data_IF_705275442158
#
_entry.id   IF_705275442158
#
_cell.length_a   1.000
_cell.length_b   1.000
_cell.length_c   1.000
_cell.angle_alpha   90.00
_cell.angle_beta   90.00
_cell.angle_gamma   90.00
#
_symmetry.space_group_name_H-M   'P 1'
#
loop_
_entity.id
_entity.type
_entity.pdbx_description
1 polymer ?
#
# COMPACT_ATOMS: atom_id res chain seq x y z
N UNK A 1 14.04 -7.99 -25.39
CA UNK A 1 14.04 -6.24 -25.38
C UNK A 1 14.39 -6.20 -24.05
N UNK A 2 15.56 -5.61 -23.45
CA UNK A 2 16.14 -5.55 -22.53
C UNK A 2 15.97 -4.41 -21.89
N UNK A 3 15.25 -4.43 -20.39
CA UNK A 3 14.41 -3.18 -20.08
C UNK A 3 15.50 -2.20 -19.17
N UNK A 4 15.15 -1.02 -19.99
CA UNK A 4 15.95 0.21 -19.55
C UNK A 4 14.91 1.24 -18.74
N UNK A 5 15.37 1.23 -17.19
CA UNK A 5 14.52 2.31 -16.55
C UNK A 5 14.78 3.65 -17.38
N UNK A 6 13.54 4.35 -17.28
CA UNK A 6 13.36 5.86 -17.67
C UNK A 6 12.19 6.76 -16.62
N UNK A 7 12.86 7.06 -16.15
CA UNK A 7 12.72 8.41 -15.31
C UNK A 7 11.75 9.55 -15.81
N UNK A 8 10.37 9.87 -16.16
CA UNK A 8 10.32 10.99 -16.90
C UNK A 8 9.25 11.94 -16.01
N UNK A 9 9.49 12.15 -14.96
CA UNK A 9 9.26 13.28 -14.09
C UNK A 9 9.87 13.80 -13.39
N UNK A 10 10.09 15.33 -12.79
CA UNK A 10 10.42 15.88 -11.75
C UNK A 10 8.72 16.18 -10.80
N UNK A 11 9.56 15.45 -9.66
CA UNK A 11 8.30 15.69 -8.32
C UNK A 11 7.73 16.69 -9.00
N UNK A 12 6.18 16.87 -8.83
CA UNK A 12 5.52 18.01 -8.51
C UNK A 12 4.46 17.44 -7.30
N UNK A 13 4.55 18.59 -6.29
CA UNK A 13 2.87 17.94 -5.01
C UNK A 13 1.92 17.25 -5.07
N UNK A 14 1.16 17.87 -6.17
CA UNK A 14 -0.17 17.39 -6.53
C UNK A 14 0.37 15.67 -7.24
N UNK A 15 1.18 15.62 -7.53
CA UNK A 15 1.40 13.72 -8.05
C UNK A 15 1.49 12.80 -7.02
N UNK A 16 2.68 13.69 -5.78
CA UNK A 16 2.84 12.62 -4.84
C UNK A 16 1.77 12.37 -3.99
N UNK A 17 0.58 12.86 -4.32
CA UNK A 17 -0.67 12.17 -3.25
C UNK A 17 -1.43 11.11 -4.16
N UNK A 18 -1.43 11.19 -5.55
CA UNK A 18 -2.08 10.28 -6.14
C UNK A 18 -1.42 9.06 -6.39
N UNK A 19 -0.15 9.27 -6.40
CA UNK A 19 1.13 8.22 -6.37
C UNK A 19 0.85 7.63 -4.69
N UNK A 20 1.01 8.17 -3.74
CA UNK A 20 0.28 7.53 -2.28
C UNK A 20 -1.15 6.74 -2.55
N UNK A 21 -2.26 7.44 -2.96
CA UNK A 21 -3.47 6.51 -3.28
C UNK A 21 -3.20 5.26 -4.27
N UNK A 22 -2.70 5.38 -4.97
CA UNK A 22 -2.25 4.16 -5.86
C UNK A 22 -1.65 2.98 -5.09
N UNK A 23 -0.63 3.34 -4.54
CA UNK A 23 0.56 2.53 -3.56
C UNK A 23 -1.00 2.16 -2.76
N UNK A 24 -1.72 2.76 -1.61
CA UNK A 24 -2.71 2.12 -0.75
C UNK A 24 -4.08 1.58 -1.86
N UNK A 25 -3.99 1.64 -2.80
CA UNK A 25 -5.01 1.11 -3.40
C UNK A 25 -4.35 -0.62 -3.47
N UNK A 26 -3.12 -0.34 -4.10
CA UNK A 26 -2.91 -2.07 -4.60
C UNK A 26 -2.54 -2.64 -3.08
N UNK A 27 -1.90 -1.84 -1.82
CA UNK A 27 -2.11 -2.05 -0.58
C UNK A 27 -3.18 -3.13 -0.06
N UNK A 28 -4.55 -2.25 -0.39
CA UNK A 28 -5.73 -2.54 0.59
C UNK A 28 -6.88 -2.85 0.02
N UNK A 29 -7.16 -2.08 -1.41
CA UNK A 29 -8.00 -1.85 -2.50
C UNK A 29 -8.26 -2.99 -3.59
N UNK A 30 -7.33 -4.11 -3.21
CA UNK A 30 -7.53 -5.60 -4.41
C UNK A 30 -7.62 -6.29 -2.96
N UNK A 31 -8.45 -7.46 -3.66
CA UNK A 31 -8.53 -8.61 -3.20
C UNK A 31 -7.11 -9.37 -2.73
N UNK A 32 -5.86 -9.20 -3.79
CA UNK A 32 -4.81 -10.13 -3.67
C UNK A 32 -3.75 -9.03 -3.28
N UNK A 33 -4.78 -8.12 -2.25
CA UNK A 33 -3.25 -7.03 -2.08
C UNK A 33 -2.34 -7.66 -0.88
N UNK A 34 -2.97 -8.83 0.01
CA UNK A 34 -2.08 -9.24 0.59
C UNK A 34 -1.03 -10.03 0.53
N UNK A 35 -0.72 -10.24 -1.32
CA UNK A 35 0.15 -10.84 -1.78
C UNK A 35 1.50 -10.05 -1.77
N UNK A 36 1.10 -8.81 -1.78
CA UNK A 36 2.06 -7.63 -2.12
C UNK A 36 3.16 -7.73 -0.94
N UNK A 37 4.36 -7.79 -1.30
CA UNK A 37 5.51 -7.73 -0.49
C UNK A 37 6.05 -6.27 -0.34
N UNK A 38 6.30 -5.87 -1.30
CA UNK A 38 7.12 -4.59 -1.54
C UNK A 38 6.60 -4.08 -2.70
N UNK A 39 6.76 -2.16 -2.59
CA UNK A 39 6.40 -1.47 -3.53
C UNK A 39 7.58 -0.83 -4.43
N UNK A 40 7.80 -1.00 -5.42
CA UNK A 40 8.95 -0.21 -6.10
C UNK A 40 8.42 1.02 -6.86
N UNK A 41 9.45 2.13 -6.21
CA UNK A 41 8.77 3.82 -6.23
C UNK A 41 8.91 4.16 -7.51
N UNK A 42 8.58 4.40 -8.34
CA UNK A 42 9.31 5.41 -9.65
C UNK A 42 10.14 4.45 -10.28
N UNK A 43 10.29 3.47 -10.49
CA UNK A 43 11.35 2.93 -10.99
C UNK A 43 10.44 1.79 -12.29
N UNK A 44 10.17 1.22 -12.01
CA UNK A 44 9.22 0.66 -13.42
C UNK A 44 8.00 1.48 -13.71
N UNK A 45 7.24 1.93 -13.22
CA UNK A 45 6.27 2.81 -13.08
C UNK A 45 6.22 3.82 -11.78
N UNK A 46 5.15 4.67 -11.66
CA UNK A 46 4.16 5.58 -10.52
C UNK A 46 4.78 4.87 -9.28
N UNK A 47 4.08 2.94 -8.97
CA UNK A 47 4.35 2.66 -8.11
C UNK A 47 4.42 0.82 -9.19
N UNK A 48 4.97 0.11 -8.46
CA UNK A 48 4.70 -1.32 -8.56
C UNK A 48 5.06 -2.37 -7.27
N UNK A 49 3.60 -2.92 -7.35
CA UNK A 49 3.70 -4.45 -6.08
C UNK A 49 4.11 -5.13 -6.58
N UNK A 50 5.28 -6.20 -5.74
CA UNK A 50 6.09 -7.51 -5.80
C UNK A 50 5.86 -8.64 -4.87
N UNK A 51 5.36 -9.58 -5.41
CA UNK A 51 5.61 -10.88 -3.89
C UNK A 51 6.69 -10.43 -3.62
N UNK A 52 6.71 -11.69 -2.34
CA UNK A 52 8.05 -12.20 -1.75
C UNK A 52 9.31 -12.58 -2.74
N UNK A 53 8.87 -13.26 -3.77
CA UNK A 53 9.78 -13.66 -4.53
C UNK A 53 10.76 -12.80 -5.64
N UNK A 54 9.67 -11.56 -5.84
CA UNK A 54 9.46 -10.68 -7.20
C UNK A 54 9.87 -11.72 -8.23
N UNK A 55 8.71 -12.29 -8.34
CA UNK A 55 7.98 -13.00 -9.72
C UNK A 55 6.97 -12.97 -10.46
N UNK A 56 5.95 -11.98 -9.44
CA UNK A 56 4.37 -11.36 -9.70
C UNK A 56 4.52 -9.65 -9.19
N UNK A 57 4.11 -9.18 -10.28
CA UNK A 57 4.28 -7.71 -10.15
C UNK A 57 2.67 -7.18 -10.71
N UNK A 58 2.61 -6.67 -9.79
CA UNK A 58 1.32 -5.56 -10.03
C UNK A 58 2.10 -4.23 -10.52
N UNK A 59 1.69 -3.64 -11.65
CA UNK A 59 2.16 -2.16 -12.32
C UNK A 59 1.35 -1.39 -12.64
N UNK A 60 1.65 0.07 -11.88
CA UNK A 60 0.63 0.71 -11.96
C UNK A 60 0.65 2.16 -12.07
N UNK A 61 0.24 2.44 -12.97
CA UNK A 61 0.42 4.38 -13.61
C UNK A 61 -1.03 5.18 -12.89
N UNK A 62 -0.67 6.01 -12.15
CA UNK A 62 -0.83 6.72 -11.83
C UNK A 62 -1.72 8.40 -12.33
N UNK A 63 -2.97 8.71 -12.24
CA UNK A 63 -2.79 10.69 -12.88
C UNK A 63 -4.14 10.82 -11.93
N UNK A 64 -3.42 12.17 -11.42
CA UNK A 64 -4.76 12.71 -10.25
C UNK A 64 -5.59 13.58 -10.65
N UNK A 65 -5.45 13.89 -11.99
CA UNK A 65 -6.04 14.98 -12.88
C UNK A 65 -7.18 14.25 -13.81
N UNK A 66 -8.49 14.43 -13.77
CA UNK A 66 -9.85 14.03 -14.47
C UNK A 66 -9.38 14.28 -16.09
N UNK A 67 -9.26 13.37 -16.55
CA UNK A 67 -9.24 13.07 -17.70
C UNK A 67 -9.98 14.06 -18.72
N UNK A 68 -9.78 14.81 -19.63
CA UNK A 68 -10.36 15.43 -20.77
C UNK A 68 -11.01 14.63 -21.56
N UNK A 69 -10.44 13.89 -22.11
CA UNK A 69 -11.09 12.43 -23.19
C UNK A 69 -10.38 11.87 -23.12
N UNK A 70 -11.16 10.69 -24.04
CA UNK A 70 -10.73 8.94 -24.25
C UNK A 70 -8.90 9.33 -25.05
N UNK A 71 -8.96 9.53 -25.61
CA UNK A 71 -7.37 10.18 -26.65
C UNK A 71 -6.22 10.79 -25.14
N UNK A 72 -6.50 10.85 -24.07
CA UNK A 72 -5.69 11.67 -23.17
C UNK A 72 -5.78 10.55 -22.56
N UNK A 73 -6.72 9.48 -22.41
CA UNK A 73 -6.37 8.50 -21.37
C UNK A 73 -5.18 7.47 -22.37
N UNK A 74 -5.83 6.97 -23.51
CA UNK A 74 -4.78 6.61 -23.97
C UNK A 74 -3.39 6.46 -24.30
N UNK A 75 -2.76 8.37 -24.20
CA UNK A 75 -1.33 8.22 -24.25
C UNK A 75 -1.07 8.42 -22.60
N UNK A 76 -1.51 8.30 -21.59
CA UNK A 76 -1.46 7.93 -20.30
C UNK A 76 -1.20 6.90 -19.98
N UNK A 77 -1.31 5.71 -21.04
CA UNK A 77 -1.01 4.04 -20.88
C UNK A 77 0.08 4.13 -21.33
N UNK A 78 0.98 4.84 -22.32
CA UNK A 78 2.23 4.72 -23.20
C UNK A 78 3.45 3.71 -21.97
N UNK A 79 3.58 3.79 -21.01
CA UNK A 79 4.65 3.67 -19.78
C UNK A 79 4.48 2.20 -19.63
N UNK A 80 2.95 1.70 -19.26
CA UNK A 80 2.07 0.50 -19.48
C UNK A 80 2.39 -0.38 -20.63
N UNK A 81 2.29 0.14 -21.58
CA UNK A 81 2.33 -0.76 -22.73
C UNK A 81 3.88 -0.84 -23.25
N UNK A 82 4.66 0.13 -22.89
CA UNK A 82 6.17 -0.09 -22.70
C UNK A 82 6.47 -1.67 -21.95
N UNK A 83 5.86 -1.46 -20.48
CA UNK A 83 6.20 -2.46 -19.63
C UNK A 83 5.97 -3.71 -20.21
N UNK A 84 4.33 -3.87 -20.87
CA UNK A 84 4.06 -4.59 -21.52
C UNK A 84 4.66 -5.49 -22.62
N UNK A 85 5.34 -4.90 -23.73
CA UNK A 85 6.32 -5.23 -24.77
C UNK A 85 8.02 -5.53 -24.51
N UNK A 86 7.58 -5.39 -22.89
CA UNK A 86 9.18 -5.74 -22.39
C UNK A 86 9.76 -6.96 -22.22
N UNK A 87 10.96 -7.58 -21.94
CA UNK A 87 10.94 -8.80 -21.95
C UNK A 87 10.87 -9.59 -19.89
N UNK A 88 10.21 -8.54 -19.39
CA UNK A 88 9.80 -8.16 -17.61
C UNK A 88 8.33 -9.23 -18.12
N UNK A 89 7.61 -9.45 -16.77
CA UNK A 89 6.69 -10.24 -17.25
C UNK A 89 6.15 -8.92 -15.90
N UNK A 90 4.87 -8.18 -16.18
CA UNK A 90 3.85 -8.03 -15.38
C UNK A 90 2.65 -8.12 -15.53
N UNK A 91 2.44 -9.01 -14.39
CA UNK A 91 1.22 -10.01 -14.24
C UNK A 91 0.10 -9.18 -14.68
N UNK A 92 -0.03 -7.66 -13.82
CA UNK A 92 -1.26 -6.94 -14.33
C UNK A 92 -0.85 -5.33 -14.25
N UNK A 93 -1.43 -4.81 -15.11
CA UNK A 93 -1.20 -3.58 -15.73
C UNK A 93 -2.80 -2.55 -15.75
N UNK A 94 -2.03 -1.42 -14.13
CA UNK A 94 -3.30 -0.85 -13.75
C UNK A 94 -3.01 0.85 -14.03
N UNK A 95 -4.29 1.17 -14.76
CA UNK A 95 -3.80 2.20 -15.07
C UNK A 95 -5.30 3.20 -13.82
N UNK A 96 -4.99 3.88 -12.77
CA UNK A 96 -5.50 4.32 -11.49
C UNK A 96 -5.84 6.30 -11.71
N UNK A 97 -6.63 6.49 -11.75
CA UNK A 97 -7.21 7.75 -12.52
C UNK A 97 -7.91 8.53 -11.17
N UNK A 98 -8.23 9.94 -11.17
CA UNK A 98 -8.69 11.08 -10.26
C UNK A 98 -10.45 10.87 -11.21
N UNK A 99 -10.78 10.55 -12.57
CA UNK A 99 -11.84 10.36 -13.43
C UNK A 99 -12.37 10.54 -14.75
N UNK A 100 -12.89 10.19 -15.11
CA UNK A 100 -12.68 9.83 -16.66
C UNK A 100 -14.56 10.34 -17.25
N UNK A 101 -14.42 10.94 -18.46
CA UNK A 101 -15.87 12.05 -18.84
C UNK A 101 -17.15 10.78 -18.72
N UNK A 102 -18.12 11.20 -18.83
CA UNK A 102 -19.29 10.27 -18.38
C UNK A 102 -19.33 9.54 -19.58
N UNK A 103 -18.96 9.93 -20.72
CA UNK A 103 -19.45 8.72 -21.87
C UNK A 103 -18.42 7.92 -22.66
N UNK A 104 -17.34 7.75 -21.26
CA UNK A 104 -16.39 6.98 -21.54
C UNK A 104 -16.43 5.57 -21.36
N UNK A 105 -17.47 5.61 -19.73
CA UNK A 105 -17.65 3.74 -19.90
C UNK A 105 -19.71 3.59 -19.75
N UNK A 106 -19.75 2.24 -20.16
CA UNK A 106 -20.97 1.91 -20.20
C UNK A 106 -21.81 1.63 -19.15
N UNK A 107 -20.93 1.30 -17.82
CA UNK A 107 -21.96 1.57 -17.08
C UNK A 107 -20.77 2.87 -15.97
N UNK A 108 -21.06 3.37 -15.68
CA UNK A 108 -20.45 4.70 -14.31
C UNK A 108 -20.24 4.15 -13.28
N UNK A 109 -21.38 3.32 -12.90
CA UNK A 109 -21.40 3.21 -11.31
C UNK A 109 -20.01 2.02 -11.51
N UNK A 110 -19.36 0.78 -12.30
CA UNK A 110 -18.08 0.55 -11.89
C UNK A 110 -17.45 1.28 -12.14
N UNK A 111 -16.41 1.66 -10.53
CA UNK A 111 -15.22 1.80 -10.50
C UNK A 111 -13.70 1.51 -11.13
N UNK A 112 -14.14 -0.01 -11.22
CA UNK A 112 -12.80 -1.00 -11.35
C UNK A 112 -13.30 -2.23 -12.63
N UNK A 113 -12.52 -1.86 -14.36
CA UNK A 113 -13.14 -2.27 -14.79
C UNK A 113 -11.90 -2.48 -15.94
N UNK A 114 -12.27 -3.69 -17.16
CA UNK A 114 -11.42 -3.66 -18.33
C UNK A 114 -12.06 -3.01 -19.60
N UNK A 115 -11.72 -3.40 -20.51
CA UNK A 115 -12.19 -2.68 -21.83
C UNK A 115 -13.67 -3.05 -22.45
N UNK A 116 -14.15 -3.85 -21.37
CA UNK A 116 -15.73 -4.86 -21.48
C UNK A 116 -16.55 -3.42 -21.09
N UNK A 117 -16.02 -2.48 -20.53
CA UNK A 117 -17.16 -1.71 -19.54
C UNK A 117 -16.41 0.24 -20.42
N UNK A 118 -16.05 -0.28 -21.44
CA UNK A 118 -15.74 1.32 -22.36
C UNK A 118 -16.55 1.20 -23.50
N UNK A 119 -17.17 2.27 -23.63
CA UNK A 119 -17.77 2.83 -24.92
C UNK A 119 -17.12 2.42 -26.14
N UNK A 120 -17.52 1.72 -27.44
CA UNK A 120 -16.84 1.41 -28.53
C UNK A 120 -16.02 2.42 -29.05
N UNK A 121 -16.70 4.21 -28.95
CA UNK A 121 -16.21 5.30 -29.43
C UNK A 121 -14.81 5.40 -28.80
N UNK A 122 -14.98 5.52 -27.64
CA UNK A 122 -14.09 5.59 -26.59
C UNK A 122 -12.61 5.22 -26.76
N UNK A 123 -12.83 3.64 -26.89
CA UNK A 123 -12.08 2.56 -26.85
C UNK A 123 -10.99 2.80 -27.78
N UNK A 124 -11.90 3.19 -29.31
CA UNK A 124 -11.19 3.61 -30.20
C UNK A 124 -10.23 4.79 -30.64
N UNK A 125 -10.94 5.87 -29.34
CA UNK A 125 -9.79 6.85 -29.34
C UNK A 125 -9.09 6.51 -28.27
N UNK A 126 -9.00 5.83 -26.93
CA UNK A 126 -7.90 5.12 -26.28
C UNK A 126 -6.87 4.93 -26.93
N UNK A 127 -7.35 3.78 -28.24
CA UNK A 127 -6.41 3.04 -29.20
C UNK A 127 -5.51 4.27 -29.78
N UNK A 128 -6.14 5.09 -30.75
CA UNK A 128 -5.64 6.43 -31.44
C UNK A 128 -4.66 7.51 -30.31
N UNK A 129 -5.05 7.43 -29.25
CA UNK A 129 -4.03 7.93 -27.92
C UNK A 129 -3.03 7.68 -28.10
N UNK A 130 -2.96 6.03 -27.57
CA UNK A 130 -1.51 5.02 -27.23
C UNK A 130 -1.16 5.11 -28.29
N UNK A 131 -1.38 4.66 -29.22
CA UNK A 131 -0.34 4.70 -30.82
C UNK A 131 0.53 5.71 -31.26
N UNK A 132 -0.77 7.21 -30.89
CA UNK A 132 0.02 8.53 -31.21
C UNK A 132 0.88 8.48 -30.70
N UNK A 133 1.10 8.46 -29.02
CA UNK A 133 2.03 8.25 -28.23
C UNK A 133 3.49 7.58 -28.13
N UNK A 134 2.86 6.38 -28.51
CA UNK A 134 3.91 5.39 -28.43
C UNK A 134 4.80 5.26 -29.42
N UNK A 135 4.63 5.95 -31.20
CA UNK A 135 5.16 6.53 -31.98
C UNK A 135 6.40 7.25 -31.42
N UNK A 136 5.37 8.23 -30.84
CA UNK A 136 6.56 9.65 -30.55
C UNK A 136 7.66 9.18 -29.46
N UNK A 137 7.84 8.05 -29.16
CA UNK A 137 8.60 7.53 -27.60
C UNK A 137 9.68 6.78 -28.04
N UNK A 138 10.56 7.51 -28.46
CA UNK A 138 11.92 6.55 -28.34
C UNK A 138 12.37 5.17 -28.03
N UNK A 139 11.85 5.20 -26.26
CA UNK A 139 12.11 4.04 -26.13
C UNK A 139 11.35 2.78 -26.11
N UNK A 140 10.29 3.27 -27.36
CA UNK A 140 9.63 1.82 -27.88
C UNK A 140 9.47 1.40 -29.18
N UNK A 141 10.25 -0.33 -29.35
CA UNK A 141 10.25 -0.13 -30.75
C UNK A 141 9.14 -0.13 -31.59
N UNK A 142 8.66 1.08 -32.34
CA UNK A 142 8.09 1.06 -33.56
C UNK A 142 7.44 -0.23 -34.67
N UNK A 143 8.16 -1.20 -34.73
CA UNK A 143 7.97 -2.58 -35.26
C UNK A 143 7.25 -3.23 -34.23
N UNK A 144 6.94 -3.30 -33.11
CA UNK A 144 5.79 -3.42 -32.38
C UNK A 144 4.30 -3.29 -31.83
N UNK A 145 4.48 -1.42 -32.42
CA UNK A 145 3.36 -0.78 -32.37
C UNK A 145 2.48 -1.60 -33.66
N UNK A 146 2.01 -2.82 -33.13
CA UNK A 146 0.99 -3.02 -34.29
C UNK A 146 -0.42 -3.51 -33.57
N UNK A 147 -1.70 -3.60 -34.52
CA UNK A 147 -2.75 -4.05 -34.12
C UNK A 147 -3.18 -4.58 -33.17
N UNK A 148 -2.40 -5.83 -33.34
CA UNK A 148 -2.52 -7.04 -32.57
C UNK A 148 -2.10 -6.89 -30.91
N UNK A 149 -0.66 -6.20 -31.06
CA UNK A 149 -0.01 -5.74 -29.99
C UNK A 149 -0.84 -5.45 -28.81
N UNK A 150 -1.21 -3.52 -29.18
CA UNK A 150 -2.04 -3.12 -29.06
C UNK A 150 -3.60 -3.33 -28.32
N UNK A 151 -4.31 -4.07 -29.31
CA UNK A 151 -5.56 -4.79 -28.41
C UNK A 151 -5.20 -5.93 -27.86
N UNK A 152 -4.05 -6.78 -27.66
CA UNK A 152 -3.84 -7.41 -27.06
C UNK A 152 -3.50 -6.97 -25.63
N UNK A 153 -2.86 -5.81 -25.21
CA UNK A 153 -2.36 -4.52 -24.04
C UNK A 153 -3.81 -4.26 -23.59
N UNK A 154 -4.94 -3.70 -24.38
CA UNK A 154 -5.63 -3.16 -23.79
C UNK A 154 -6.75 -3.91 -23.21
N UNK A 155 -6.89 -5.34 -23.56
CA UNK A 155 -7.56 -6.47 -23.23
C UNK A 155 -6.98 -6.75 -21.35
N UNK A 156 -5.55 -6.53 -21.35
CA UNK A 156 -4.73 -6.77 -20.17
C UNK A 156 -5.08 -5.78 -19.41
N UNK A 157 -5.28 -4.20 -19.42
CA UNK A 157 -5.65 -3.42 -18.83
C UNK A 157 -6.54 -3.30 -17.74
N UNK A 158 -6.37 -3.06 -16.54
CA UNK A 158 -7.72 -2.43 -15.68
C UNK A 158 -7.26 -1.07 -14.98
N UNK A 159 -8.90 -0.56 -15.64
CA UNK A 159 -8.74 0.71 -14.84
C UNK A 159 -9.37 1.04 -13.84
N UNK A 160 -9.10 2.02 -13.23
CA UNK A 160 -9.68 2.31 -11.71
C UNK A 160 -9.30 3.77 -11.47
N UNK A 161 -10.81 4.05 -11.25
CA UNK A 161 -11.35 5.23 -11.17
C UNK A 161 -11.10 5.86 -9.62
N UNK A 162 -10.72 6.82 -8.83
CA UNK A 162 -10.41 7.04 -7.59
C UNK A 162 -11.51 7.59 -7.18
N UNK A 163 -12.05 7.16 -6.44
CA UNK A 163 -13.54 7.87 -5.39
C UNK A 163 -13.34 7.96 -4.32
N UNK A 164 -12.17 7.87 -3.49
CA UNK A 164 -11.81 7.63 -2.13
C UNK A 164 -10.86 9.00 -1.18
N UNK A 165 -11.22 9.88 -0.14
CA UNK A 165 -10.54 10.14 0.39
C UNK A 165 -9.34 9.69 0.86
N UNK A 166 -7.94 10.44 1.64
CA UNK A 166 -6.94 10.17 1.85
C UNK A 166 -7.50 9.61 3.18
N UNK A 167 -8.34 10.16 3.74
CA UNK A 167 -8.54 9.22 5.17
C UNK A 167 -9.24 7.67 4.76
N UNK A 168 -9.92 7.72 4.11
CA UNK A 168 -10.82 6.48 3.38
C UNK A 168 -9.36 5.40 3.12
N UNK A 169 -8.51 5.44 2.42
CA UNK A 169 -7.08 4.80 2.27
C UNK A 169 -6.54 3.91 3.69
N UNK A 170 -6.55 4.93 4.37
CA UNK A 170 -5.82 4.68 5.98
C UNK A 170 -6.95 3.86 6.57
N UNK A 171 -8.07 4.44 6.53
CA UNK A 171 -9.38 2.97 7.62
C UNK A 171 -9.29 1.78 6.61
N UNK A 172 -8.96 1.67 5.66
CA UNK A 172 -8.97 0.74 4.69
C UNK A 172 -7.70 -0.62 5.41
N UNK A 173 -6.90 0.18 5.44
CA UNK A 173 -5.05 -0.50 5.87
C UNK A 173 -5.86 -1.01 7.14
N UNK A 174 -5.95 -0.17 8.29
CA UNK A 174 -6.59 -0.52 9.50
C UNK A 174 -7.29 -1.66 9.86
N UNK A 175 -8.70 -2.04 8.37
CA UNK A 175 -9.53 -2.66 8.85
C UNK A 175 -10.42 -2.43 10.28
N UNK A 176 -9.96 -0.81 11.24
CA UNK A 176 -10.55 -1.15 12.65
C UNK A 176 -11.78 -0.32 12.40
N UNK A 177 -12.30 -0.81 13.89
CA UNK A 177 -14.15 -0.83 14.05
C UNK A 177 -14.25 0.59 13.69
N UNK A 178 -15.54 1.47 13.66
CA UNK A 178 -15.69 2.65 13.28
C UNK A 178 -15.69 3.55 14.19
N UNK A 179 -16.23 2.68 15.43
CA UNK A 179 -15.81 3.51 16.81
C UNK A 179 -14.49 4.38 16.82
N UNK A 180 -13.18 3.57 16.55
CA UNK A 180 -11.75 4.21 16.79
C UNK A 180 -11.24 5.20 15.80
N UNK A 181 -12.53 5.83 14.54
CA UNK A 181 -11.70 6.06 13.85
C UNK A 181 -11.45 7.14 14.46
N UNK A 182 -10.11 8.02 14.75
CA UNK A 182 -9.86 9.09 15.02
C UNK A 182 -10.33 10.13 13.94
N UNK A 183 -10.20 11.42 14.13
CA UNK A 183 -11.10 12.41 13.31
C UNK A 183 -9.83 12.36 11.70
N UNK A 184 -10.67 12.42 10.51
CA UNK A 184 -10.24 12.16 9.70
C UNK A 184 -8.61 13.10 9.49
N UNK A 185 -8.33 14.30 10.08
CA UNK A 185 -7.14 14.76 10.34
C UNK A 185 -6.26 14.18 10.74
N UNK A 186 -6.06 13.11 11.66
CA UNK A 186 -5.23 11.93 12.17
C UNK A 186 -5.06 10.93 10.68
N UNK A 187 -5.99 10.41 10.64
CA UNK A 187 -5.61 9.93 9.27
C UNK A 187 -5.05 10.11 8.01
N UNK A 188 -5.30 11.47 7.54
CA UNK A 188 -4.58 12.98 6.68
C UNK A 188 -3.44 12.83 7.35
N UNK A 189 -2.74 12.56 8.46
CA UNK A 189 -1.25 12.88 8.90
C UNK A 189 -0.52 11.57 8.59
N UNK A 190 -1.46 10.34 8.83
CA UNK A 190 -1.11 8.66 8.68
C UNK A 190 -0.43 8.97 7.02
N UNK A 191 -1.11 9.36 6.33
CA UNK A 191 -1.34 9.21 4.48
C UNK A 191 -0.33 10.40 4.36
N UNK A 192 0.21 11.85 4.89
CA UNK A 192 1.06 12.10 5.01
C UNK A 192 2.17 11.80 4.93
N UNK A 193 2.85 10.62 5.87
CA UNK A 193 4.11 10.34 6.70
C UNK A 193 4.55 9.61 5.72
N UNK A 194 3.12 8.38 5.13
CA UNK A 194 3.65 7.19 4.04
C UNK A 194 4.10 8.26 2.67
N UNK A 195 3.32 9.31 2.87
CA UNK A 195 3.69 10.39 1.17
C UNK A 195 4.65 10.55 1.41
N UNK A 196 5.42 10.77 1.98
CA UNK A 196 6.71 11.92 2.80
C UNK A 196 7.70 10.51 2.55
N UNK A 197 7.73 9.47 3.18
CA UNK A 197 8.51 8.12 2.65
C UNK A 197 8.81 7.98 1.72
N UNK A 198 7.64 7.72 0.51
CA UNK A 198 7.65 7.25 -0.34
C UNK A 198 8.83 8.30 -1.68
N UNK A 199 8.12 9.33 -1.07
CA UNK A 199 8.79 10.96 -1.96
C UNK A 199 10.38 10.72 -1.88
N UNK A 200 10.80 10.32 -0.27
CA UNK A 200 12.23 10.07 -0.29
C UNK A 200 12.68 8.65 -1.08
N UNK A 201 11.76 7.71 -0.91
CA UNK A 201 12.66 6.76 -1.78
C UNK A 201 12.85 7.49 -3.33
N UNK A 202 11.75 8.15 -4.05
CA UNK A 202 12.06 8.68 -5.29
C UNK A 202 13.24 9.64 -5.54
N UNK A 203 13.47 10.17 -4.68
CA UNK A 203 14.64 10.81 -4.49
C UNK A 203 16.22 10.64 -4.28
N UNK A 204 15.86 9.38 -3.44
CA UNK A 204 17.55 9.21 -2.77
C UNK A 204 18.50 8.46 -3.79
N UNK A 205 17.96 8.08 -5.17
CA UNK A 205 18.94 7.23 -6.25
C UNK A 205 18.30 7.89 -7.89
N UNK A 206 19.55 8.16 -8.52
CA UNK A 206 19.30 8.09 -10.15
C UNK A 206 19.09 6.89 -10.24
N UNK A 207 18.24 6.25 -11.14
CA UNK A 207 18.04 5.08 -11.76
C UNK A 207 17.65 5.17 -13.31
N UNK A 208 17.81 6.55 -13.64
CA UNK A 208 17.52 6.50 -15.01
C UNK A 208 18.78 6.04 -16.39
N UNK A 209 18.20 4.92 -17.45
CA UNK A 209 19.45 4.41 -17.90
C UNK A 209 19.98 3.33 -17.15
N UNK A 210 19.29 2.99 -15.90
CA UNK A 210 19.52 1.50 -15.53
C UNK A 210 18.93 0.19 -16.19
N UNK A 211 19.64 -0.62 -16.69
CA UNK A 211 19.46 -1.95 -17.61
C UNK A 211 18.91 -2.87 -16.25
N UNK A 212 17.91 -3.50 -16.52
CA UNK A 212 17.17 -4.69 -15.33
C UNK A 212 16.95 -6.01 -16.73
N UNK A 213 17.04 -6.63 -16.04
CA UNK A 213 16.49 -8.02 -16.27
C UNK A 213 15.90 -8.66 -15.74
N UNK A 214 15.29 -8.50 -14.42
CA UNK A 214 14.52 -9.24 -13.58
C UNK A 214 13.79 -8.60 -12.75
N UNK A 215 12.16 -8.44 -12.19
CA UNK A 215 11.82 -7.57 -10.96
C UNK A 215 12.58 -7.33 -9.64
N UNK A 216 13.54 -8.65 -9.65
CA UNK A 216 14.39 -8.42 -8.32
C UNK A 216 15.12 -7.66 -8.30
N UNK A 217 15.66 -7.14 -10.05
CA UNK A 217 17.24 -5.89 -9.58
C UNK A 217 16.60 -4.52 -8.84
N UNK A 218 15.10 -4.51 -8.23
CA UNK A 218 14.85 -3.15 -8.20
C UNK A 218 15.82 -2.87 -6.52
N UNK A 219 15.40 -4.11 -5.61
CA UNK A 219 15.87 -3.96 -4.62
C UNK A 219 17.75 -3.98 -4.59
N UNK A 220 18.22 -3.54 -5.55
CA UNK A 220 19.88 -2.94 -5.86
C UNK A 220 19.98 -1.56 -5.79
N UNK A 221 18.72 -1.17 -5.47
CA UNK A 221 19.03 0.24 -5.46
C UNK A 221 17.20 0.87 -4.58
N UNK A 222 17.74 1.83 -3.85
CA UNK A 222 17.12 2.23 -2.68
C UNK A 222 15.68 2.81 -3.30
N UNK A 223 14.77 2.08 -3.62
CA UNK A 223 14.01 2.35 -4.17
C UNK A 223 12.48 1.75 -3.83
N UNK A 224 12.80 0.80 -2.70
CA UNK A 224 11.61 0.16 -2.11
C UNK A 224 11.07 1.05 -0.59
N UNK A 225 9.59 0.06 -0.57
CA UNK A 225 9.23 0.18 0.91
C UNK A 225 8.75 -0.82 0.65
N UNK A 226 8.69 -1.63 1.87
CA UNK A 226 8.27 -2.90 2.26
C UNK A 226 6.51 -2.71 2.85
N UNK A 227 5.60 -3.38 2.72
CA UNK A 227 3.93 -3.70 3.17
C UNK A 227 3.92 -3.57 4.58
N UNK A 228 5.24 -4.05 5.17
CA UNK A 228 5.00 -4.39 6.46
C UNK A 228 5.78 -2.77 6.94
N UNK A 229 6.45 -2.28 6.86
CA UNK A 229 7.10 -0.88 6.75
C UNK A 229 6.21 0.07 6.78
N UNK A 230 4.67 0.13 6.03
CA UNK A 230 3.93 1.26 5.94
C UNK A 230 2.66 0.68 7.20
N UNK A 231 2.51 -0.67 7.54
CA UNK A 231 1.91 -1.08 8.24
C UNK A 231 2.76 -0.42 9.63
N UNK A 232 3.56 -0.03 9.70
CA UNK A 232 4.54 0.26 11.18
C UNK A 232 4.18 1.31 10.99
N UNK A 233 4.41 2.27 10.09
CA UNK A 233 4.20 3.86 10.23
C UNK A 233 2.77 3.82 10.66
N UNK A 234 1.28 3.01 10.31
CA UNK A 234 0.41 3.35 10.40
C UNK A 234 -0.06 2.98 11.94
N UNK A 235 0.47 2.26 12.48
CA UNK A 235 0.50 1.79 14.08
C UNK A 235 1.30 2.98 14.90
N UNK A 236 2.70 3.18 14.26
CA UNK A 236 3.05 4.36 15.25
C UNK A 236 2.72 5.61 15.58
N UNK A 237 2.09 5.70 14.21
CA UNK A 237 1.18 7.63 14.48
C UNK A 237 -0.07 7.15 15.46
N UNK A 238 -0.87 6.13 14.91
CA UNK A 238 -1.48 6.20 16.20
C UNK A 238 -1.77 5.82 17.25
N UNK A 239 -0.56 5.07 17.63
CA UNK A 239 -0.42 4.97 19.16
C UNK A 239 0.45 6.41 19.65
N UNK A 240 0.98 6.72 19.02
CA UNK A 240 1.72 8.21 19.16
C UNK A 240 3.00 8.06 20.02
N UNK A 241 3.83 6.38 19.20
CA UNK A 241 5.14 6.29 19.74
C UNK A 241 5.61 4.75 18.80
N UNK A 242 6.38 4.75 19.08
CA UNK A 242 7.72 3.60 18.32
C UNK A 242 6.98 1.88 19.29
N UNK A 243 5.98 0.88 18.83
CA UNK A 243 5.99 0.04 19.55
C UNK A 243 6.66 -0.93 19.91
N UNK A 244 7.97 -1.31 18.70
CA UNK A 244 9.02 -1.96 18.32
C UNK A 244 10.01 -1.02 18.92
N UNK A 245 10.00 -0.24 19.41
CA UNK A 245 11.39 0.63 19.91
C UNK A 245 11.33 1.17 21.37
N UNK A 246 10.35 2.15 21.43
CA UNK A 246 9.67 2.49 22.45
C UNK A 246 9.82 2.18 23.80
N UNK A 247 10.21 2.47 25.06
CA UNK A 247 10.34 1.99 25.93
C UNK A 247 9.01 1.69 26.73
N UNK A 248 8.91 0.48 27.96
CA UNK A 248 7.79 0.25 28.49
C UNK A 248 6.31 0.93 29.14
N UNK A 249 5.31 1.02 28.29
CA UNK A 249 4.34 1.88 28.85
C UNK A 249 4.15 2.24 30.33
N UNK A 250 3.58 2.80 30.51
CA UNK A 250 3.28 3.31 32.00
C UNK A 250 2.32 2.22 32.60
N UNK A 251 1.20 1.60 31.58
CA UNK A 251 0.53 0.62 32.17
C UNK A 251 0.80 -0.80 32.21
N UNK A 252 2.27 -1.01 32.06
CA UNK A 252 2.91 -2.51 31.65
C UNK A 252 3.57 -2.79 33.23
N UNK A 253 4.59 -1.54 33.63
CA UNK A 253 5.01 -2.08 35.10
C UNK A 253 4.59 -2.34 36.08
N UNK A 254 3.23 -2.25 36.41
CA UNK A 254 2.70 -3.35 37.64
C UNK A 254 2.86 -4.63 37.16
N UNK A 255 2.91 -4.84 35.67
CA UNK A 255 2.99 -6.77 35.42
C UNK A 255 4.64 -7.27 35.89
N UNK A 256 5.71 -6.09 35.58
CA UNK A 256 7.00 -6.87 35.59
C UNK A 256 7.28 -5.97 36.92
N UNK A 257 6.61 -5.21 37.75
CA UNK A 257 7.51 -4.88 38.71
C UNK A 257 8.11 -5.84 40.06
N UNK A 258 7.59 -7.33 39.82
CA UNK A 258 8.78 -7.96 40.85
C UNK A 258 9.48 -8.72 40.32
N UNK A 259 9.74 -8.38 38.85
CA UNK A 259 11.48 -8.66 38.34
C UNK A 259 12.41 -7.60 38.68
N UNK A 260 13.47 -8.25 38.26
CA UNK A 260 14.37 -6.64 38.58
C UNK A 260 14.92 -6.27 37.60
N UNK A 261 15.54 -4.80 37.49
CA UNK A 261 15.65 -4.02 36.44
C UNK A 261 16.55 -4.59 35.08
N UNK A 262 17.09 -5.44 35.28
CA UNK A 262 17.72 -6.39 34.28
C UNK A 262 16.69 -7.58 33.19
N UNK A 263 15.95 -8.10 34.31
CA UNK A 263 14.82 -9.41 33.76
C UNK A 263 13.81 -8.39 33.14
N UNK A 264 13.38 -7.35 33.55
CA UNK A 264 12.56 -5.84 33.31
C UNK A 264 13.15 -5.72 31.49
N UNK A 265 14.12 -5.56 31.87
CA UNK A 265 14.47 -5.02 30.08
C UNK A 265 14.16 -6.32 29.09
N UNK A 266 14.55 -7.43 29.33
CA UNK A 266 14.66 -8.84 29.08
C UNK A 266 12.96 -9.06 28.18
N UNK A 267 12.05 -8.94 29.24
CA UNK A 267 10.63 -8.89 29.39
C UNK A 267 10.79 -8.05 27.69
N UNK A 268 10.96 -6.86 28.43
CA UNK A 268 10.40 -5.54 27.59
C UNK A 268 10.81 -6.07 26.00
N UNK A 269 12.53 -6.10 25.61
CA UNK A 269 12.27 -6.76 24.61
C UNK A 269 12.02 -7.99 23.72
N UNK A 270 11.91 -8.90 24.76
CA UNK A 270 10.73 -9.87 24.36
C UNK A 270 9.42 -9.79 23.76
N UNK A 271 8.99 -8.78 24.33
CA UNK A 271 7.15 -8.35 24.37
C UNK A 271 7.37 -7.40 22.87
N UNK A 272 8.78 -6.69 22.57
CA UNK A 272 8.33 -5.65 21.02
C UNK A 272 9.08 -6.84 20.60
N UNK A 273 9.82 -7.91 20.26
CA UNK A 273 10.66 -8.89 19.54
C UNK A 273 9.42 -9.92 19.03
N UNK A 274 8.31 -10.27 19.64
CA UNK A 274 7.17 -10.97 19.76
C UNK A 274 6.13 -10.38 18.56
N UNK A 275 5.55 -8.93 18.86
CA UNK A 275 5.26 -7.96 18.46
C UNK A 275 5.23 -7.70 16.85
N UNK A 276 7.15 -7.66 17.02
CA UNK A 276 7.77 -7.00 15.14
C UNK A 276 7.24 -8.43 14.65
N UNK A 277 7.17 -9.39 15.04
CA UNK A 277 7.06 -10.99 14.05
C UNK A 277 5.70 -10.91 13.50
N UNK A 278 5.07 -11.05 14.81
CA UNK A 278 3.42 -10.95 14.54
C UNK A 278 2.87 -10.12 13.62
N UNK A 279 3.09 -9.03 13.54
CA UNK A 279 2.50 -7.78 12.96
C UNK A 279 3.76 -7.60 10.97
N UNK A 280 4.83 -8.28 11.12
CA UNK A 280 5.40 -8.88 9.68
C UNK A 280 5.77 -10.27 9.24
N UNK A 281 5.04 -10.89 9.73
CA UNK A 281 4.44 -12.34 9.35
C UNK A 281 3.54 -11.97 8.37
N UNK A 282 3.76 -12.70 7.14
CA UNK A 282 2.07 -12.60 6.34
C UNK A 282 1.29 -13.50 6.80
N UNK A 283 1.44 -14.87 7.41
CA UNK A 283 0.38 -15.71 7.61
C UNK A 283 -0.09 -15.23 8.33
N UNK A 284 0.22 -14.62 9.56
CA UNK A 284 -0.78 -14.07 10.88
C UNK A 284 -0.82 -12.61 10.86
N UNK A 285 -0.71 -11.68 9.67
CA UNK A 285 -0.24 -10.28 9.50
C UNK A 285 -2.39 -9.85 10.11
N UNK A 286 -3.17 -10.54 9.44
CA UNK A 286 -4.52 -10.69 9.78
C UNK A 286 -5.03 -10.51 11.31
N UNK A 287 -4.83 -12.34 11.79
CA UNK A 287 -4.85 -12.17 13.47
C UNK A 287 -4.09 -11.01 14.06
N UNK A 288 -3.45 -10.35 14.15
CA UNK A 288 -2.31 -9.00 14.44
C UNK A 288 -3.35 -8.11 14.40
N UNK A 289 -4.13 -7.88 13.40
CA UNK A 289 -4.81 -6.80 12.92
C UNK A 289 -6.21 -6.84 14.20
N UNK A 290 -7.04 -7.75 13.64
CA UNK A 290 -7.97 -8.60 14.67
C UNK A 290 -8.01 -8.55 16.37
N UNK A 291 -6.68 -9.08 16.08
CA UNK A 291 -6.59 -8.69 18.26
C UNK A 291 -6.45 -7.50 18.61
N UNK A 292 -5.87 -6.54 17.68
CA UNK A 292 -5.68 -4.95 17.67
C UNK A 292 -6.41 -4.42 18.14
N UNK A 293 -8.08 -4.79 17.35
CA UNK A 293 -9.13 -4.19 16.84
C UNK A 293 -9.56 -4.83 18.41
N UNK A 294 -9.72 -6.14 18.15
CA UNK A 294 -10.36 -6.45 20.11
C UNK A 294 -9.78 -5.57 20.87
N UNK A 295 -7.96 -5.65 21.23
CA UNK A 295 -8.09 -4.60 22.34
C UNK A 295 -8.27 -3.53 22.78
N UNK A 296 -8.43 -2.30 21.11
CA UNK A 296 -8.96 -0.83 21.13
C UNK A 296 -10.27 -1.08 21.68
N UNK A 297 -11.12 -1.96 21.36
CA UNK A 297 -12.32 -2.23 21.50
C UNK A 297 -12.62 -2.14 23.15
N UNK A 298 -11.90 -3.56 23.90
CA UNK A 298 -12.04 -3.51 24.87
C UNK A 298 -11.48 -2.02 25.28
N UNK A 299 -10.32 -1.76 25.33
CA UNK A 299 -9.81 -0.26 25.80
C UNK A 299 -10.89 0.74 26.17
N UNK A 300 -11.68 0.91 24.88
CA UNK A 300 -12.45 2.04 24.66
C UNK A 300 -13.57 2.12 25.78
N UNK A 301 -14.70 0.64 25.73
CA UNK A 301 -15.43 0.64 25.98
C UNK A 301 -15.18 0.53 27.99
N UNK A 302 -14.07 -0.12 28.41
CA UNK A 302 -13.55 -0.36 29.56
C UNK A 302 -12.58 0.40 30.30
N UNK A 303 -12.02 1.36 30.22
CA UNK A 303 -11.14 2.30 30.36
C UNK A 303 -10.32 2.33 31.51
N UNK A 304 -11.63 1.96 32.79
CA UNK A 304 -11.17 1.89 34.16
C UNK A 304 -10.22 0.62 34.20
N UNK A 305 -10.44 -0.33 33.86
CA UNK A 305 -9.97 -1.67 34.25
C UNK A 305 -8.27 -1.52 34.28
N UNK A 306 -7.74 -2.18 34.73
CA UNK A 306 -6.22 -2.64 34.68
C UNK A 306 -6.24 -3.24 33.19
N UNK A 307 -4.70 -3.19 33.08
CA UNK A 307 -4.05 -4.37 31.83
C UNK A 307 -4.41 -5.80 32.26
N UNK A 308 -4.08 -6.50 33.28
CA UNK A 308 -4.35 -7.47 33.41
C UNK A 308 -6.62 -7.95 33.00
N UNK A 309 -6.98 -6.75 33.77
CA UNK A 309 -8.43 -7.59 33.63
C UNK A 309 -8.80 -6.99 32.32
N UNK A 310 -8.24 -5.90 31.66
CA UNK A 310 -8.55 -5.89 30.20
C UNK A 310 -8.00 -6.92 29.37
N UNK A 311 -7.01 -8.07 29.64
CA UNK A 311 -6.64 -9.02 29.08
C UNK A 311 -7.47 -10.39 28.80
N UNK A 312 -8.01 -10.35 30.73
CA UNK A 312 -9.27 -11.40 30.94
C UNK A 312 -10.37 -11.41 30.01
N UNK A 313 -10.82 -9.84 30.35
CA UNK A 313 -11.82 -9.80 29.24
C UNK A 313 -11.95 -10.48 28.06
N UNK A 314 -10.79 -10.26 27.13
CA UNK A 314 -10.64 -10.69 25.94
C UNK A 314 -9.86 -11.58 25.09
N UNK A 315 -9.81 -12.16 26.65
CA UNK A 315 -8.48 -13.77 26.41
C UNK A 315 -9.43 -14.91 25.58
N UNK A 316 -11.11 -15.35 26.15
CA UNK A 316 -11.83 -16.07 24.77
C UNK A 316 -11.72 -15.94 23.64
N UNK A 317 -11.59 -14.09 22.90
CA UNK A 317 -11.89 -13.91 22.22
C UNK A 317 -11.07 -15.10 20.81
N UNK A 318 -11.48 -14.52 19.50
CA UNK A 318 -11.13 -15.48 18.97
C UNK A 318 -9.51 -15.32 18.13
N UNK A 319 -9.60 -13.74 17.77
CA UNK A 319 -8.54 -13.07 17.67
C UNK A 319 -7.08 -13.02 19.02
N UNK A 320 -7.40 -13.51 19.76
CA UNK A 320 -6.52 -14.02 20.62
C UNK A 320 -5.72 -14.98 20.67
N UNK A 321 -6.60 -15.93 20.53
CA UNK A 321 -6.45 -17.50 20.09
C UNK A 321 -6.21 -17.71 18.75
N UNK A 322 -5.72 -17.27 18.25
CA UNK A 322 -5.20 -17.02 16.21
C UNK A 322 -3.83 -16.34 16.11
N UNK A 323 -3.96 -15.40 17.44
CA UNK A 323 -2.24 -14.76 17.52
C UNK A 323 -1.15 -16.27 17.98
N UNK A 324 0.17 -15.53 17.17
CA UNK A 324 1.56 -16.15 18.04
C UNK A 324 1.85 -15.78 19.49
N UNK A 325 0.93 -14.51 19.74
CA UNK A 325 1.92 -14.03 20.73
C UNK A 325 1.30 -14.24 22.05
N UNK A 326 2.66 -14.12 22.93
CA UNK A 326 2.02 -14.70 24.29
C UNK A 326 1.36 -13.91 25.22
N UNK A 327 1.00 -14.00 26.38
CA UNK A 327 0.28 -13.44 27.39
C UNK A 327 0.98 -11.70 27.57
N UNK A 328 2.03 -12.21 28.08
CA UNK A 328 2.73 -10.79 28.25
C UNK A 328 2.86 -9.50 27.21
N UNK A 329 3.46 -10.45 26.04
CA UNK A 329 3.05 -9.43 24.59
C UNK A 329 1.70 -8.74 24.12
N UNK A 330 0.48 -9.25 24.81
CA UNK A 330 -0.45 -9.27 24.07
C UNK A 330 -0.49 -7.99 25.42
N UNK A 331 -0.64 -8.26 26.89
CA UNK A 331 -1.01 -7.32 27.62
C UNK A 331 0.59 -5.92 27.44
N UNK A 332 1.29 -6.18 26.97
CA UNK A 332 1.76 -5.41 26.45
C UNK A 332 1.51 -4.35 25.02
N UNK A 333 0.54 -4.47 24.29
CA UNK A 333 0.06 -4.16 23.36
C UNK A 333 -1.26 -3.61 24.15
N UNK A 334 -1.90 -3.87 24.88
CA UNK A 334 -3.11 -2.99 25.66
C UNK A 334 -2.45 -2.28 26.38
N UNK A 335 -1.32 -2.45 27.18
CA UNK A 335 -1.09 -1.25 27.89
C UNK A 335 -0.44 -0.24 26.92
N UNK A 336 0.21 0.01 25.41
CA UNK A 336 0.07 0.62 24.45
C UNK A 336 -1.14 1.53 24.54
N UNK A 337 -2.24 0.48 24.06
CA UNK A 337 -3.46 1.21 23.40
C UNK A 337 -4.08 2.16 24.85
N UNK A 338 -4.15 1.45 25.98
CA UNK A 338 -4.60 2.37 27.27
C UNK A 338 -3.71 3.93 27.60
N UNK A 339 -2.20 4.01 26.87
CA UNK A 339 -1.51 4.90 27.21
C UNK A 339 -2.09 6.08 25.92
N UNK A 340 -1.74 5.26 24.57
CA UNK A 340 -2.31 6.01 23.58
C UNK A 340 -3.86 6.78 23.44
N UNK A 341 -4.71 5.85 24.20
CA UNK A 341 -6.29 6.86 23.88
C UNK A 341 -6.42 7.21 25.50
N UNK A 342 -5.36 7.78 26.18
CA UNK A 342 -5.65 8.72 27.56
C UNK A 342 -5.71 10.09 26.90
#
# INVERSE_FOLDING_TARGET
MTYIVSSTEKVRGKGADYETKALLYLMSGREDGSEIYSFAIDFYNDVTGLNVHADKAWDLQSKGNVAKGPMEIGRELVTLYKNYLSDITFNYLILFMAGVPDTFRIDSSINTFGVENITDKALQSVRNGLIKEAIDKSYIDNKKITDANVDAFLKQVTFVIDDKSKAEYIKHILSLNPKFISKDAVLEGIFNTIRDAQSAKKNNSSVEGEIVTHLRDVYKYDRTIKAREIRLMVINTLVNRNIVRGGAPRYFFPLIQNYDGIKQGEVIEDCQLQISVALFDKANSEAFWDLLDAIINAVIDNRMLSTAETYDMISENDAVRKTLLDVLSIQYLISVMKEALE
#
